data_IF_980718921058
#
_entry.id   IF_980718921058
#
_cell.length_a   1.000
_cell.length_b   1.000
_cell.length_c   1.000
_cell.angle_alpha   90.00
_cell.angle_beta   90.00
_cell.angle_gamma   90.00
#
_symmetry.space_group_name_H-M   'P 1'
#
loop_
_entity.id
_entity.type
_entity.pdbx_description
1 polymer ?
#
# COMPACT_ATOMS: atom_id res chain seq x y z
N UNK A 1 -15.13 10.06 4.69
CA UNK A 1 -15.75 8.77 4.10
C UNK A 1 -15.72 7.84 4.86
N UNK A 2 -16.35 6.78 5.71
CA UNK A 2 -16.13 6.12 6.52
C UNK A 2 -16.28 4.99 5.90
N UNK A 3 -15.46 4.11 5.77
CA UNK A 3 -15.58 2.89 5.24
C UNK A 3 -14.50 2.38 3.99
N UNK A 4 -14.06 3.43 3.19
CA UNK A 4 -13.55 3.22 1.86
C UNK A 4 -11.95 2.96 2.32
N UNK A 5 -10.94 2.46 1.09
CA UNK A 5 -9.97 2.24 1.08
C UNK A 5 -9.01 2.63 0.85
N UNK A 6 -7.70 2.43 0.92
CA UNK A 6 -6.69 3.52 0.49
C UNK A 6 -5.57 2.38 0.68
N UNK A 7 -5.27 1.57 -0.86
CA UNK A 7 -3.90 1.16 -1.02
C UNK A 7 -2.47 1.99 -0.94
N UNK A 8 -1.68 1.49 -0.37
CA UNK A 8 -0.63 1.95 -0.47
C UNK A 8 0.47 1.30 -0.91
N UNK A 9 1.66 1.24 -1.81
CA UNK A 9 2.34 0.25 -2.28
C UNK A 9 3.72 0.73 -2.76
N UNK A 10 4.92 0.10 -2.66
CA UNK A 10 5.73 0.58 -3.62
C UNK A 10 6.93 -0.02 -3.36
N UNK A 11 8.57 -0.01 -3.38
CA UNK A 11 9.25 -0.78 -3.64
C UNK A 11 9.65 -1.25 -2.19
N UNK A 12 10.20 -2.49 -1.84
CA UNK A 12 10.83 -3.24 -0.76
C UNK A 12 12.18 -2.37 -0.46
N UNK A 13 12.66 -2.09 -1.60
CA UNK A 13 14.19 -1.55 -1.19
C UNK A 13 14.12 0.38 -1.60
N UNK A 14 13.26 0.67 -0.47
CA UNK A 14 12.95 2.14 -0.43
C UNK A 14 13.99 3.19 0.40
N UNK A 15 14.07 4.38 -0.75
CA UNK A 15 14.75 4.97 0.17
C UNK A 15 14.22 5.54 1.37
N UNK A 16 14.79 6.35 2.41
CA UNK A 16 14.79 6.78 3.82
C UNK A 16 13.44 7.92 3.55
N UNK A 17 13.77 8.60 2.39
CA UNK A 17 12.57 9.60 1.83
C UNK A 17 11.38 8.83 1.25
N UNK A 18 11.23 7.92 0.82
CA UNK A 18 10.06 7.33 0.17
C UNK A 18 9.54 6.82 1.51
N UNK A 19 10.19 5.92 2.44
CA UNK A 19 9.41 5.41 3.72
C UNK A 19 8.52 6.61 4.55
N UNK A 20 9.56 7.72 4.34
CA UNK A 20 9.10 9.03 5.10
C UNK A 20 7.87 9.81 4.76
N UNK A 21 7.55 9.33 3.25
CA UNK A 21 6.01 10.44 2.77
C UNK A 21 5.35 8.94 2.22
N UNK A 22 5.38 7.67 2.42
CA UNK A 22 4.56 6.68 2.86
C UNK A 22 4.03 6.18 3.98
N UNK A 23 4.93 6.51 4.98
CA UNK A 23 4.47 6.99 6.68
C UNK A 23 2.82 8.05 6.85
N UNK A 24 3.48 9.40 5.97
CA UNK A 24 2.99 10.34 6.17
C UNK A 24 1.21 10.64 5.62
N UNK A 25 1.76 9.77 4.01
CA UNK A 25 0.69 9.95 3.39
C UNK A 25 -0.51 8.91 4.22
N UNK A 26 -0.13 8.09 4.39
CA UNK A 26 -1.04 6.73 5.05
C UNK A 26 -1.59 7.54 6.48
N UNK A 27 -0.93 7.85 7.59
CA UNK A 27 -1.17 9.16 8.42
C UNK A 27 -2.45 9.69 7.94
N UNK A 28 -2.16 10.57 6.93
CA UNK A 28 -3.08 11.60 6.54
C UNK A 28 -4.29 10.72 6.04
N UNK A 29 -4.31 9.99 5.39
CA UNK A 29 -5.46 9.58 4.85
C UNK A 29 -6.29 8.76 5.83
N UNK A 30 -5.54 7.64 6.72
CA UNK A 30 -5.92 7.28 7.91
C UNK A 30 -6.77 8.29 8.94
N UNK A 31 -6.17 9.13 9.17
CA UNK A 31 -7.11 10.55 9.43
C UNK A 31 -8.37 11.35 8.82
N UNK A 32 -8.08 11.08 7.54
CA UNK A 32 -9.82 11.10 6.59
C UNK A 32 -10.10 10.43 6.48
N UNK A 33 -10.26 9.07 7.56
CA UNK A 33 -10.94 8.17 7.28
C UNK A 33 -10.97 7.09 6.44
N UNK A 34 -10.11 6.98 5.91
CA UNK A 34 -9.56 5.38 4.66
C UNK A 34 -8.55 4.33 5.83
N UNK A 35 -9.74 2.98 5.32
CA UNK A 35 -8.42 1.92 5.88
C UNK A 35 -7.50 2.02 4.82
N UNK A 36 -5.86 1.72 5.63
CA UNK A 36 -5.07 1.30 4.65
C UNK A 36 -4.68 0.22 4.28
N UNK A 37 -4.63 -0.21 2.84
CA UNK A 37 -4.62 -1.57 2.74
C UNK A 37 -2.96 -1.45 2.36
N UNK A 38 -2.09 -2.85 2.57
CA UNK A 38 -0.50 -3.07 2.32
C UNK A 38 -0.53 -4.63 1.71
N UNK A 39 0.59 -4.81 1.45
CA UNK A 39 1.08 -5.86 1.39
C UNK A 39 2.22 -6.76 2.59
N UNK A 40 2.83 -6.11 3.62
CA UNK A 40 3.20 -6.12 4.55
C UNK A 40 4.60 -6.61 3.89
N UNK A 41 5.12 -6.07 3.10
CA UNK A 41 6.60 -6.15 3.14
C UNK A 41 7.37 -5.11 3.35
N UNK A 42 8.89 -5.27 3.45
CA UNK A 42 9.84 -4.25 4.10
C UNK A 42 9.42 -2.98 3.22
N UNK A 43 9.86 -2.13 3.67
CA UNK A 43 10.35 -0.47 2.61
C UNK A 43 8.86 0.18 2.67
N UNK A 44 8.05 0.54 1.87
CA UNK A 44 7.49 1.38 1.54
C UNK A 44 6.00 0.61 2.75
N UNK A 45 5.15 -0.24 2.34
CA UNK A 45 4.13 -1.21 2.91
C UNK A 45 4.62 -0.89 4.39
N UNK A 46 5.31 -1.64 5.23
CA UNK A 46 6.13 -1.02 6.48
C UNK A 46 5.82 -0.36 6.65
N UNK A 47 6.39 0.95 6.15
CA UNK A 47 5.76 2.58 6.31
C UNK A 47 4.45 2.93 6.33
N UNK A 48 3.97 2.43 5.38
CA UNK A 48 2.41 2.55 5.40
C UNK A 48 1.41 2.15 6.35
N UNK A 49 2.20 0.93 7.22
CA UNK A 49 0.78 0.09 7.97
C UNK A 49 1.64 0.96 9.10
N UNK A 50 2.90 1.59 9.68
CA UNK A 50 3.22 2.05 10.59
C UNK A 50 2.72 3.71 10.62
N UNK A 51 2.77 4.39 9.16
CA UNK A 51 1.90 5.77 9.53
C UNK A 51 0.35 5.50 9.75
N UNK A 52 -0.11 4.48 9.55
CA UNK A 52 -1.85 4.12 9.89
C UNK A 52 -1.51 3.99 11.43
N UNK A 53 -0.92 2.83 11.97
CA UNK A 53 -1.25 2.52 13.35
C UNK A 53 -0.63 3.27 14.40
N UNK A 54 0.54 4.14 14.13
CA UNK A 54 1.17 5.16 14.76
C UNK A 54 -0.06 6.20 15.48
N UNK A 55 -1.01 6.42 15.11
CA UNK A 55 -2.18 6.76 15.41
C UNK A 55 -3.55 6.79 15.44
N UNK A 56 -3.30 5.38 15.68
CA UNK A 56 -4.48 4.28 16.60
C UNK A 56 -5.56 4.06 15.20
N UNK A 57 -5.02 3.88 14.13
CA UNK A 57 -6.19 4.12 12.80
C UNK A 57 -5.93 2.58 12.17
N UNK A 58 -6.73 2.29 11.56
CA UNK A 58 -6.99 0.74 10.95
C UNK A 58 -6.06 1.09 9.72
N UNK A 59 -5.86 -0.68 9.72
CA UNK A 59 -5.01 -1.22 8.81
C UNK A 59 -5.19 -2.45 8.26
N UNK A 60 -5.08 -2.93 7.06
CA UNK A 60 -5.43 -4.30 6.38
C UNK A 60 -3.77 -4.92 6.05
N UNK A 61 -3.40 -5.78 5.70
CA UNK A 61 -2.13 -6.12 6.03
C UNK A 61 -2.52 -7.86 5.26
N UNK A 62 -2.58 -7.70 3.86
CA UNK A 62 -2.60 -9.22 3.44
C UNK A 62 -0.92 -9.73 2.92
N UNK A 63 -1.13 -10.70 3.11
CA UNK A 63 0.24 -11.67 3.30
C UNK A 63 0.42 -12.52 1.83
N UNK A 64 1.51 -12.85 1.49
CA UNK A 64 2.17 -13.44 0.62
C UNK A 64 2.51 -14.92 1.03
N UNK A 65 2.10 -15.31 2.22
CA UNK A 65 2.57 -16.45 2.85
C UNK A 65 1.07 -17.28 3.27
N UNK A 66 1.32 -18.46 3.94
CA UNK A 66 -0.11 -18.42 4.81
C UNK A 66 -0.20 -18.01 5.97
N UNK A 67 -1.42 -17.78 6.51
CA UNK A 67 -1.41 -17.09 7.90
C UNK A 67 -0.26 -17.57 9.10
N UNK A 68 -0.54 -18.73 9.28
CA UNK A 68 0.62 -19.52 10.05
C UNK A 68 2.00 -19.07 9.92
N UNK A 69 2.78 -18.93 9.32
CA UNK A 69 3.67 -18.22 8.43
C UNK A 69 4.29 -16.74 9.23
N UNK A 70 2.75 -16.23 9.36
CA UNK A 70 3.34 -14.83 9.60
C UNK A 70 4.21 -14.74 10.65
N UNK A 71 5.03 -13.72 10.16
CA UNK A 71 6.08 -13.23 11.40
C UNK A 71 6.47 -11.46 11.51
N UNK A 72 6.91 -11.21 12.61
CA UNK A 72 6.65 -9.83 12.60
C UNK A 72 8.55 -9.77 12.22
N UNK A 73 9.02 -8.70 11.10
CA UNK A 73 9.88 -8.24 10.87
C UNK A 73 10.46 -6.89 11.32
N UNK A 74 11.59 -6.81 11.58
CA UNK A 74 12.52 -5.87 11.89
C UNK A 74 11.35 -4.28 11.85
N UNK A 75 11.21 -3.74 10.85
CA UNK A 75 10.44 -2.42 10.38
C UNK A 75 9.32 -2.22 11.41
N UNK A 76 8.48 -3.00 11.68
CA UNK A 76 7.55 -3.46 12.94
C UNK A 76 7.59 -3.60 14.43
N UNK A 77 8.92 -4.12 14.41
CA UNK A 77 9.08 -4.82 15.68
C UNK A 77 8.71 -3.40 17.39
N UNK A 78 9.13 -2.41 16.58
CA UNK A 78 8.81 -0.93 17.80
C UNK A 78 7.49 -1.17 18.51
N UNK A 79 6.57 -0.96 16.51
CA UNK A 79 5.18 -0.59 17.12
C UNK A 79 3.93 -1.94 17.12
N UNK A 80 4.79 -3.22 17.54
CA UNK A 80 4.15 -4.50 17.19
C UNK A 80 2.21 -4.43 18.11
N UNK A 81 2.66 -3.61 19.23
CA UNK A 81 1.05 -3.44 19.78
C UNK A 81 0.38 -3.06 19.36
N UNK A 82 0.55 -1.43 19.05
CA UNK A 82 -0.50 -0.61 17.96
C UNK A 82 -0.63 -1.65 17.01
N UNK A 83 0.46 -2.32 15.97
CA UNK A 83 -0.19 -3.00 14.72
C UNK A 83 -1.13 -4.06 15.19
N UNK A 84 -0.82 -5.02 16.02
CA UNK A 84 -1.70 -5.80 16.46
C UNK A 84 -3.19 -5.36 17.03
N UNK A 85 -3.39 -4.37 17.95
CA UNK A 85 -4.80 -3.64 17.94
C UNK A 85 -5.35 -3.17 16.91
N UNK A 86 -4.53 -2.69 15.81
CA UNK A 86 -5.05 -1.98 14.45
C UNK A 86 -5.16 -2.75 13.31
N UNK A 87 -4.55 -3.97 13.13
CA UNK A 87 -4.50 -4.37 11.70
C UNK A 87 -5.38 -5.55 11.46
N UNK A 88 -6.08 -5.76 10.77
CA UNK A 88 -6.12 -7.02 9.80
C UNK A 88 -5.53 -7.30 9.32
N UNK A 89 -4.83 -8.80 9.48
CA UNK A 89 -4.02 -9.78 9.25
C UNK A 89 -4.79 -10.84 7.81
N UNK A 90 -4.79 -11.07 6.57
CA UNK A 90 -5.22 -11.28 5.85
C UNK A 90 -4.37 -12.54 4.71
N UNK A 91 -4.66 -13.80 4.52
CA UNK A 91 -3.88 -14.50 3.34
C UNK A 91 -4.72 -15.45 3.14
N UNK A 92 -4.90 -15.75 1.41
CA UNK A 92 -5.47 -16.67 0.67
C UNK A 92 -4.82 -17.93 0.89
N UNK A 93 -3.15 -18.15 0.92
CA UNK A 93 -2.61 -19.65 1.00
C UNK A 93 -2.70 -20.41 2.17
N UNK A 94 -2.81 -21.48 1.49
CA UNK A 94 -2.64 -22.31 3.29
C UNK A 94 -1.92 -22.20 4.01
N UNK A 95 -2.35 -22.40 5.34
CA UNK A 95 -1.97 -22.34 6.16
C UNK A 95 -0.35 -21.65 6.84
N UNK A 96 0.26 -22.99 6.16
CA UNK A 96 1.72 -23.18 6.30
C UNK A 96 2.41 -23.03 5.13
N UNK A 97 1.74 -22.16 3.87
CA UNK A 97 2.40 -21.68 2.56
C UNK A 97 3.68 -20.84 3.22
N UNK A 98 5.16 -21.45 2.28
CA UNK A 98 5.83 -20.61 2.46
C UNK A 98 5.75 -19.22 1.71
N UNK A 99 6.80 -18.12 1.78
CA UNK A 99 7.10 -17.57 0.71
C UNK A 99 7.69 -17.66 -0.21
N UNK A 100 7.04 -16.99 -1.60
CA UNK A 100 7.30 -16.90 -2.70
C UNK A 100 7.30 -16.04 -3.68
N UNK A 101 8.24 -15.73 -4.66
CA UNK A 101 7.53 -14.72 -5.63
C UNK A 101 6.25 -14.80 -6.65
N UNK A 102 6.17 -15.74 -6.88
CA UNK A 102 4.51 -15.73 -7.23
C UNK A 102 3.45 -16.00 -6.17
N UNK A 103 3.65 -16.21 -5.33
CA UNK A 103 2.01 -15.77 -3.99
C UNK A 103 2.45 -14.45 -3.87
N UNK A 104 3.61 -13.45 -3.73
CA UNK A 104 3.90 -12.53 -3.92
C UNK A 104 2.82 -11.18 -5.19
N UNK A 105 3.15 -11.84 -6.43
CA UNK A 105 2.23 -11.53 -7.17
C UNK A 105 0.86 -11.82 -7.55
N UNK A 106 0.84 -13.23 -7.06
CA UNK A 106 -0.71 -13.63 -6.91
C UNK A 106 -1.41 -12.48 -5.66
N UNK A 107 -0.99 -12.32 -4.67
CA UNK A 107 -1.30 -11.56 -3.75
C UNK A 107 -1.69 -10.21 -3.96
N UNK A 108 -0.81 -9.29 -4.80
CA UNK A 108 -1.22 -8.08 -5.33
C UNK A 108 -2.39 -7.93 -5.56
N UNK A 109 -3.10 -8.77 -6.68
CA UNK A 109 -4.25 -8.85 -6.93
C UNK A 109 -5.68 -7.94 -5.96
N UNK A 110 -5.33 -8.96 -4.90
CA UNK A 110 -5.98 -9.14 -3.53
C UNK A 110 -5.81 -7.44 -3.21
N UNK A 111 -4.51 -7.31 -2.52
CA UNK A 111 -4.46 -5.59 -2.78
C UNK A 111 -5.25 -4.54 -2.90
N UNK A 112 -4.98 -4.88 -4.23
CA UNK A 112 -5.50 -3.98 -5.28
C UNK A 112 -7.04 -3.78 -5.65
N UNK A 113 -7.71 -5.67 -4.85
CA UNK A 113 -9.21 -5.77 -4.94
C UNK A 113 -9.51 -5.00 -3.39
N UNK A 114 -9.00 -4.91 -3.07
CA UNK A 114 -9.26 -4.53 -1.08
C UNK A 114 -9.51 -3.02 -1.09
N UNK A 115 -8.88 -2.65 -2.24
CA UNK A 115 -8.56 -0.98 -1.90
C UNK A 115 -9.33 -0.15 -3.29
N UNK A 116 -9.95 1.21 -2.80
CA UNK A 116 -11.24 1.41 -3.62
C UNK A 116 -10.33 2.83 -4.45
N UNK A 117 -9.11 3.33 -3.74
CA UNK A 117 -7.74 3.33 -4.69
C UNK A 117 -6.39 3.40 -4.14
N UNK A 118 -5.17 3.35 -5.15
CA UNK A 118 -4.06 2.96 -4.75
C UNK A 118 -3.29 4.22 -4.74
N UNK A 119 -2.41 4.30 -3.56
CA UNK A 119 -1.47 5.33 -4.21
C UNK A 119 0.44 4.61 -4.23
N UNK A 120 1.02 4.74 -5.47
CA UNK A 120 2.32 4.53 -5.52
C UNK A 120 2.96 5.23 -5.20
N UNK A 121 3.90 5.14 -3.89
CA UNK A 121 5.13 6.19 -3.40
C UNK A 121 6.21 6.23 -4.51
N UNK A 122 6.78 4.96 -3.93
CA UNK A 122 8.23 4.80 -4.61
C UNK A 122 8.19 3.19 -5.55
N UNK A 123 8.79 3.21 -6.67
CA UNK A 123 8.64 1.41 -7.66
C UNK A 123 10.45 1.45 -7.86
N UNK A 124 10.85 0.35 -7.80
CA UNK A 124 11.67 0.23 -8.59
C UNK A 124 11.86 -0.64 -9.74
N UNK A 125 12.44 -1.12 -10.65
CA UNK A 125 12.29 -1.71 -11.60
C UNK A 125 11.99 -3.58 -11.93
N UNK A 126 11.64 -4.02 -10.33
CA UNK A 126 11.48 -5.72 -9.99
C UNK A 126 9.96 -5.50 -10.39
N UNK A 127 9.02 -5.20 -11.11
CA UNK A 127 7.77 -5.07 -11.27
C UNK A 127 6.41 -5.64 -10.22
N UNK A 128 7.05 -5.73 -9.33
CA UNK A 128 5.85 -6.28 -8.10
C UNK A 128 5.36 -4.58 -8.17
N UNK A 129 5.32 -3.49 -7.95
CA UNK A 129 4.65 -1.71 -7.94
C UNK A 129 3.52 -2.29 -8.75
N UNK A 130 3.83 -2.37 -10.65
CA UNK A 130 3.27 -2.71 -11.55
C UNK A 130 2.45 -3.26 -11.88
N UNK A 131 2.57 -4.66 -11.43
CA UNK A 131 1.59 -5.50 -11.22
C UNK A 131 0.69 -5.19 -10.21
N UNK A 132 0.60 -4.46 -9.14
CA UNK A 132 -0.36 -3.92 -8.26
C UNK A 132 -1.31 -2.73 -8.94
N UNK A 133 -0.53 -2.06 -9.65
CA UNK A 133 -1.15 -0.84 -9.99
C UNK A 133 -1.76 -1.87 -11.62
N UNK A 134 -1.62 -2.12 -12.30
CA UNK A 134 -1.80 -3.07 -13.03
C UNK A 134 -3.61 -3.58 -13.01
N UNK A 135 -3.14 -4.53 -12.24
CA UNK A 135 -4.72 -5.00 -11.32
C UNK A 135 -5.64 -4.03 -11.05
N UNK A 136 -5.13 -3.08 -10.33
CA UNK A 136 -6.23 -2.04 -10.16
C UNK A 136 -6.92 -1.21 -11.57
N UNK A 137 -5.45 -0.64 -12.35
CA UNK A 137 -6.32 -0.35 -13.43
C UNK A 137 -7.50 -1.36 -14.28
N UNK A 138 -7.07 -2.77 -14.30
CA UNK A 138 -8.03 -3.57 -14.80
C UNK A 138 -9.41 -3.65 -13.97
N UNK A 139 -9.23 -3.46 -12.72
CA UNK A 139 -10.46 -3.58 -11.87
C UNK A 139 -10.96 -2.03 -12.18
N UNK A 140 -10.69 -0.73 -12.58
CA UNK A 140 -11.21 0.49 -13.06
C UNK A 140 -11.03 1.37 -11.52
N UNK A 141 -10.20 1.05 -10.89
CA UNK A 141 -9.78 1.62 -10.04
C UNK A 141 -8.68 2.98 -10.10
N UNK A 142 -8.42 3.83 -9.73
CA UNK A 142 -7.82 4.82 -9.45
C UNK A 142 -7.13 4.63 -8.97
N UNK A 143 -5.21 5.41 -9.84
CA UNK A 143 -4.14 4.51 -9.48
C UNK A 143 -3.71 6.19 -9.19
N UNK A 144 -2.90 6.28 -8.23
CA UNK A 144 -1.76 7.77 -8.13
C UNK A 144 -0.34 7.80 -7.78
N UNK A 145 0.33 8.39 -8.34
CA UNK A 145 1.61 8.36 -8.43
C UNK A 145 2.14 9.38 -7.83
N UNK A 146 3.03 8.94 -6.35
CA UNK A 146 3.57 10.21 -6.18
C UNK A 146 4.76 10.97 -6.85
N UNK A 147 4.82 11.87 -7.26
CA UNK A 147 6.24 12.51 -7.76
C UNK A 147 7.05 13.37 -7.45
N UNK A 148 7.22 13.36 -5.76
CA UNK A 148 7.60 13.91 -5.13
C UNK A 148 9.74 12.70 -5.11
N UNK A 149 9.37 11.66 -5.40
CA UNK A 149 11.06 10.52 -5.76
C UNK A 149 10.21 10.28 -7.47
N UNK A 150 11.93 10.25 -8.08
CA UNK A 150 11.57 9.78 -9.63
C UNK A 150 11.89 8.32 -9.72
N UNK A 151 11.37 7.79 -9.79
CA UNK A 151 11.55 5.84 -9.71
C UNK A 151 11.71 5.41 -11.04
N UNK A 152 12.16 4.12 -11.13
CA UNK A 152 12.40 3.78 -12.90
C UNK A 152 11.22 3.14 -13.18
N UNK A 153 10.37 2.73 -12.78
CA UNK A 153 8.59 2.49 -13.03
C UNK A 153 8.00 3.64 -13.53
N UNK A 154 8.22 4.64 -12.94
CA UNK A 154 7.22 6.09 -13.27
C UNK A 154 6.37 5.71 -14.24
N UNK A 155 7.47 5.54 -15.63
CA UNK A 155 7.01 6.08 -16.55
C UNK A 155 5.90 5.17 -17.08
N UNK A 156 6.18 3.69 -16.97
CA UNK A 156 4.84 2.44 -17.33
C UNK A 156 3.73 2.64 -16.19
N UNK A 157 4.12 3.20 -15.23
CA UNK A 157 3.01 3.54 -14.20
C UNK A 157 2.04 4.71 -14.59
N UNK A 158 2.43 5.44 -15.32
CA UNK A 158 1.87 6.49 -15.74
C UNK A 158 1.03 6.37 -17.23
N UNK A 159 1.54 5.18 -18.35
CA UNK A 159 0.71 4.86 -19.19
C UNK A 159 0.10 3.76 -18.77
N UNK A 160 -0.10 3.20 -17.70
CA UNK A 160 -1.60 2.49 -16.68
C UNK A 160 -2.41 3.39 -16.62
N UNK A 161 -2.09 4.91 -16.76
CA UNK A 161 -3.33 5.84 -16.35
C UNK A 161 -3.24 6.33 -15.02
N UNK A 162 -1.97 6.35 -14.50
CA UNK A 162 -2.11 6.55 -12.85
C UNK A 162 -1.93 8.08 -13.03
N UNK A 163 -2.63 9.26 -11.92
CA UNK A 163 -2.77 10.39 -11.97
C UNK A 163 -1.65 10.75 -10.58
N UNK A 164 -0.45 11.41 -11.42
CA UNK A 164 0.71 12.20 -10.67
C UNK A 164 -0.29 13.04 -9.72
N UNK A 165 0.79 13.22 -8.44
CA UNK A 165 0.55 14.10 -7.05
C UNK A 165 1.45 14.00 -6.61
N UNK A 166 2.16 15.42 -6.24
CA UNK A 166 3.01 15.76 -4.96
C UNK A 166 2.68 16.19 -3.48
N UNK A 167 1.27 16.12 -2.82
CA UNK A 167 1.12 16.03 -1.63
C UNK A 167 -0.15 15.28 -1.60
N UNK A 168 -0.23 15.50 -0.21
CA UNK A 168 -1.87 14.86 0.42
C UNK A 168 -3.08 15.56 -0.27
N UNK A 169 -2.84 17.14 -0.41
CA UNK A 169 -3.83 18.29 -0.79
C UNK A 169 -4.14 17.78 -2.31
N UNK A 170 -3.19 17.74 -3.38
CA UNK A 170 -3.63 17.48 -4.63
C UNK A 170 -4.34 15.81 -4.69
N UNK A 171 -3.89 15.14 -3.90
CA UNK A 171 -4.14 13.72 -4.05
C UNK A 171 -6.18 13.90 -3.52
N UNK A 172 -6.15 14.28 -2.72
CA UNK A 172 -7.68 14.72 -2.13
C UNK A 172 -8.48 15.76 -2.78
N UNK A 173 -8.11 16.15 -3.82
CA UNK A 173 -8.56 16.96 -4.75
C UNK A 173 -9.70 16.11 -5.81
N UNK A 174 -8.68 14.99 -6.22
CA UNK A 174 -9.21 14.24 -7.02
C UNK A 174 -10.07 13.09 -6.90
N UNK A 175 -10.06 13.09 -5.63
CA UNK A 175 -11.09 12.35 -5.33
C UNK A 175 -12.56 13.15 -4.53
N UNK A 176 -12.59 14.02 -4.19
CA UNK A 176 -13.58 15.31 -4.14
C UNK A 176 -14.68 15.65 -5.43
N UNK A 177 -14.10 15.57 -6.27
CA UNK A 177 -14.61 15.73 -7.88
C UNK A 177 -15.78 14.61 -8.10
N UNK A 178 -15.78 12.92 -7.30
CA UNK A 178 -16.28 12.20 -7.71
C UNK A 178 -17.89 12.55 -6.72
N UNK A 179 -18.02 13.49 -5.98
CA UNK A 179 -18.90 13.54 -4.95
C UNK A 179 -19.84 14.43 -5.37
N UNK A 180 -19.82 15.31 -6.50
CA UNK A 180 -21.06 16.22 -6.90
C UNK A 180 -21.41 15.78 -8.53
#
# INVERSE_FOLDING_TARGET
>A
MPGKTFGIIGTRDASQYGKEQAYRFAKELANAGFVIVSGYAKGIDSAAHWGTVANNQKTIAVLPTGILKFQLHQEITEIADDFFNNAIILSEFYPLSEWSVGNALLRNRITAALSDYILVVESGDSGGTLNTAEHARLMGKKVFLYKGIQSPADEKIIDLGAIPVNNFTELTNHLDTETS
#
